data_IF_511184275723
#
_entry.id   IF_511184275723
#
_cell.length_a   1.000
_cell.length_b   1.000
_cell.length_c   1.000
_cell.angle_alpha   90.00
_cell.angle_beta   90.00
_cell.angle_gamma   90.00
#
_symmetry.space_group_name_H-M   'P 1'
#
loop_
_entity.id
_entity.type
_entity.pdbx_description
1 polymer ?
#
# COMPACT_ATOMS: atom_id res chain seq x y z
N UNK A 1 -1.10 20.65 10.01
CA UNK A 1 -1.55 19.71 9.09
C UNK A 1 -1.22 18.22 8.98
N UNK A 2 0.17 17.87 9.87
CA UNK A 2 0.31 16.47 10.45
C UNK A 2 -1.36 15.57 10.40
N UNK A 3 -1.16 16.17 11.86
CA UNK A 3 -2.37 15.68 12.90
C UNK A 3 -4.06 16.07 12.02
N UNK A 4 -4.32 16.52 10.83
CA UNK A 4 -5.18 16.54 10.02
C UNK A 4 -5.64 15.32 9.02
N UNK A 5 -4.26 15.26 8.51
CA UNK A 5 -3.50 14.18 7.39
C UNK A 5 -4.02 12.95 8.45
N UNK A 6 -3.94 12.66 9.43
CA UNK A 6 -4.00 11.38 10.18
C UNK A 6 -5.03 11.20 10.88
N UNK A 7 -5.94 13.01 11.22
CA UNK A 7 -7.25 12.21 11.55
C UNK A 7 -8.11 11.98 10.81
N UNK A 8 -8.23 12.62 8.91
CA UNK A 8 -9.03 12.12 8.10
C UNK A 8 -8.96 10.63 7.75
N UNK A 9 -7.92 10.53 7.32
CA UNK A 9 -7.12 9.00 7.64
C UNK A 9 -7.98 7.89 8.42
N UNK A 10 -8.34 8.41 9.64
CA UNK A 10 -8.69 7.28 10.79
C UNK A 10 -10.16 7.61 10.60
N UNK A 11 -10.52 8.92 10.10
CA UNK A 11 -12.00 9.24 9.94
C UNK A 11 -12.53 8.31 9.04
N UNK A 12 -11.39 7.95 8.11
CA UNK A 12 -11.85 7.39 6.27
C UNK A 12 -12.23 5.61 6.60
N UNK A 13 -10.80 5.00 7.68
CA UNK A 13 -10.65 4.00 7.74
C UNK A 13 -11.89 3.52 8.67
N UNK A 14 -12.46 4.67 9.44
CA UNK A 14 -13.66 4.03 11.14
C UNK A 14 -15.14 4.09 9.46
N UNK A 15 -15.09 5.10 8.75
CA UNK A 15 -15.94 5.00 8.04
C UNK A 15 -16.17 3.77 7.20
N UNK A 16 -15.27 3.29 6.52
CA UNK A 16 -15.22 2.18 5.87
C UNK A 16 -15.25 0.74 6.71
N UNK A 17 -14.94 0.68 7.62
CA UNK A 17 -15.76 -0.45 8.64
C UNK A 17 -17.21 -0.39 8.58
N UNK A 18 -17.62 1.16 8.90
CA UNK A 18 -19.15 0.63 8.84
C UNK A 18 -19.75 0.76 7.35
N UNK A 19 -19.44 1.52 6.60
CA UNK A 19 -19.77 1.81 5.60
C UNK A 19 -19.47 1.38 4.26
N UNK A 20 -18.51 0.58 3.86
CA UNK A 20 -18.33 0.16 2.81
C UNK A 20 -17.29 1.05 2.01
N UNK A 21 -17.49 1.48 1.07
CA UNK A 21 -16.98 1.89 0.22
C UNK A 21 -16.21 3.43 0.78
N UNK A 22 -16.82 3.90 1.87
CA UNK A 22 -16.60 5.19 2.43
C UNK A 22 -15.31 5.45 2.56
N UNK A 23 -14.28 4.18 2.92
CA UNK A 23 -12.85 4.70 3.47
C UNK A 23 -12.53 5.14 2.64
N UNK A 24 -12.80 5.11 0.75
CA UNK A 24 -11.98 6.16 -0.27
C UNK A 24 -12.55 7.41 0.06
N UNK A 25 -12.90 8.21 0.53
CA UNK A 25 -13.29 9.30 1.30
C UNK A 25 -12.01 10.04 1.79
N UNK A 26 -12.08 8.82 3.25
CA UNK A 26 -10.43 9.21 3.90
C UNK A 26 -9.64 9.74 3.14
N UNK A 27 -9.32 9.32 2.35
CA UNK A 27 -7.92 9.04 1.29
C UNK A 27 -8.15 9.99 0.35
N UNK A 28 -9.14 10.41 -0.22
CA UNK A 28 -9.71 11.64 -1.10
C UNK A 28 -9.20 12.86 -0.31
N UNK A 29 -9.91 12.93 1.02
CA UNK A 29 -9.59 13.67 2.06
C UNK A 29 -8.12 14.21 2.33
N UNK A 30 -7.63 13.18 2.89
CA UNK A 30 -6.05 13.38 3.19
C UNK A 30 -5.22 13.58 1.75
N UNK A 31 -5.84 13.68 0.58
CA UNK A 31 -4.80 13.70 -0.77
C UNK A 31 -4.94 15.28 -0.86
N UNK A 32 -6.49 15.90 0.10
CA UNK A 32 -6.62 17.03 -0.90
C UNK A 32 -6.07 17.80 0.34
N UNK A 33 -5.81 17.72 1.74
CA UNK A 33 -5.79 18.50 2.26
C UNK A 33 -3.70 18.24 1.93
N UNK A 34 -3.34 17.23 1.71
CA UNK A 34 -2.28 17.02 1.71
C UNK A 34 -1.62 18.16 0.42
N UNK A 35 -2.24 17.87 -0.77
CA UNK A 35 -1.60 18.67 -1.81
C UNK A 35 -2.05 20.00 -1.55
N UNK A 36 -3.56 20.55 -1.22
CA UNK A 36 -3.45 22.05 -0.59
C UNK A 36 -2.69 22.64 0.06
N UNK A 37 -2.12 21.99 1.10
CA UNK A 37 -1.01 22.09 1.72
C UNK A 37 0.62 22.95 1.02
N UNK A 38 0.50 21.58 -0.07
CA UNK A 38 1.72 21.78 -1.10
C UNK A 38 1.41 22.98 -1.92
N UNK A 39 0.10 22.95 -2.24
CA UNK A 39 -0.10 24.53 -3.63
C UNK A 39 -0.23 25.69 -2.72
N UNK A 40 -0.33 26.10 -1.49
CA UNK A 40 -0.23 26.85 -0.71
C UNK A 40 0.76 27.27 -0.25
N UNK A 41 1.92 26.28 0.62
CA UNK A 41 2.94 26.65 0.63
C UNK A 41 3.90 27.33 -0.56
N UNK A 42 3.26 26.72 -1.79
CA UNK A 42 3.96 27.32 -3.00
C UNK A 42 5.04 26.27 -3.20
N UNK A 43 5.26 25.03 -2.65
CA UNK A 43 6.02 23.90 -2.84
C UNK A 43 6.16 23.30 -4.43
N UNK A 44 7.22 23.00 -5.05
CA UNK A 44 7.33 22.17 -6.16
C UNK A 44 6.66 20.79 -6.51
N UNK A 45 5.94 20.46 -7.26
CA UNK A 45 5.90 19.45 -7.45
C UNK A 45 6.89 17.93 -7.20
N UNK A 46 7.79 18.32 -7.37
CA UNK A 46 9.01 17.64 -7.29
C UNK A 46 9.41 17.16 -5.66
N UNK A 47 9.14 17.93 -4.99
CA UNK A 47 9.28 17.92 -3.27
C UNK A 47 8.64 16.76 -2.88
N UNK A 48 7.97 16.44 -3.42
CA UNK A 48 6.68 15.32 -2.93
C UNK A 48 6.85 13.90 -4.22
N UNK A 49 8.05 14.43 -5.34
CA UNK A 49 7.90 12.94 -5.82
C UNK A 49 7.25 12.87 -6.81
N UNK A 50 6.21 14.25 -7.25
CA UNK A 50 5.92 13.91 -8.76
C UNK A 50 6.90 14.86 -9.72
N UNK A 51 7.81 13.84 -10.61
CA UNK A 51 8.78 14.14 -11.43
C UNK A 51 9.09 13.43 -12.63
N UNK A 52 9.92 13.74 -13.22
CA UNK A 52 10.07 12.71 -14.70
C UNK A 52 11.26 12.26 -14.17
N UNK A 53 11.39 11.18 -15.22
CA UNK A 53 12.61 10.38 -15.16
C UNK A 53 12.61 8.91 -14.20
N UNK A 54 11.48 8.17 -14.95
CA UNK A 54 11.23 7.36 -14.50
C UNK A 54 11.88 6.02 -14.37
N UNK A 55 12.50 5.69 -15.78
CA UNK A 55 13.50 4.40 -16.41
C UNK A 55 14.67 4.65 -15.31
N UNK A 56 15.30 5.75 -15.41
CA UNK A 56 16.40 5.59 -14.43
C UNK A 56 16.09 5.71 -12.83
N UNK A 57 15.43 6.40 -12.10
CA UNK A 57 15.06 5.44 -11.01
C UNK A 57 14.21 4.37 -11.03
N UNK A 58 13.82 3.46 -11.66
CA UNK A 58 12.87 2.33 -11.73
C UNK A 58 14.53 1.19 -11.62
N UNK A 59 15.24 1.59 -12.42
CA UNK A 59 16.95 0.50 -12.50
C UNK A 59 17.23 0.33 -11.72
N UNK A 60 17.74 1.59 -10.48
CA UNK A 60 17.99 1.81 -9.56
C UNK A 60 17.93 0.98 -8.37
N UNK A 61 16.24 0.83 -7.94
CA UNK A 61 15.57 0.59 -7.39
C UNK A 61 15.27 -1.25 -7.42
N UNK A 62 14.93 -1.36 -9.42
CA UNK A 62 14.56 -2.76 -9.33
C UNK A 62 15.65 -4.26 -8.56
N UNK A 63 16.54 -4.15 -7.91
CA UNK A 63 16.98 -4.78 -7.02
C UNK A 63 16.32 -5.29 -6.15
N UNK A 64 15.78 -4.40 -5.63
CA UNK A 64 14.88 -4.13 -4.08
C UNK A 64 12.75 -4.56 -4.83
N UNK A 65 12.88 -4.19 -5.68
CA UNK A 65 11.40 -4.49 -6.29
C UNK A 65 11.17 -6.00 -6.05
N UNK A 66 12.64 -6.57 -7.11
CA UNK A 66 12.42 -7.75 -7.64
C UNK A 66 12.51 -9.22 -6.14
N UNK A 67 13.26 -8.54 -5.32
CA UNK A 67 13.00 -9.03 -3.65
C UNK A 67 11.41 -9.46 -3.35
N UNK A 68 10.68 -7.95 -3.09
CA UNK A 68 9.30 -8.37 -2.99
C UNK A 68 8.50 -8.57 -3.86
N UNK A 69 8.72 -8.72 -5.30
CA UNK A 69 8.09 -9.39 -6.17
C UNK A 69 8.50 -11.05 -5.91
N UNK A 70 9.64 -11.05 -5.72
CA UNK A 70 9.65 -13.03 -5.76
C UNK A 70 9.61 -13.64 -4.26
N UNK A 71 10.24 -12.76 -3.08
CA UNK A 71 9.99 -13.66 -2.42
C UNK A 71 8.91 -13.57 -1.06
N UNK A 72 8.71 -11.67 -1.46
CA UNK A 72 7.13 -12.13 -0.47
C UNK A 72 5.91 -12.52 -1.59
N UNK A 73 5.29 -12.18 -2.82
CA UNK A 73 4.34 -12.07 -3.44
C UNK A 73 3.98 -13.81 -4.20
N UNK A 74 5.62 -14.27 -4.05
CA UNK A 74 5.66 -16.00 -5.00
C UNK A 74 5.81 -16.98 -4.29
N UNK A 75 6.77 -16.53 -2.99
CA UNK A 75 7.22 -17.98 -2.46
C UNK A 75 6.72 -17.95 -0.74
N UNK A 76 6.45 -16.62 -0.50
CA UNK A 76 6.08 -16.79 0.89
C UNK A 76 4.69 -16.88 0.91
N UNK A 77 3.96 -16.96 0.31
CA UNK A 77 2.46 -17.56 0.36
C UNK A 77 2.42 -18.93 0.64
N UNK A 78 3.23 -19.70 -0.13
CA UNK A 78 3.28 -20.98 -0.27
C UNK A 78 4.38 -21.75 0.53
N UNK A 79 5.40 -21.18 1.23
CA UNK A 79 6.62 -21.24 2.17
C UNK A 79 6.25 -20.58 3.62
N UNK A 80 5.40 -19.42 3.37
CA UNK A 80 5.61 -18.71 5.00
C UNK A 80 4.89 -19.02 6.16
N UNK A 81 5.14 -18.40 6.86
CA UNK A 81 3.96 -18.87 8.09
C UNK A 81 2.45 -19.11 7.95
N UNK A 82 1.78 -18.10 6.98
CA UNK A 82 0.54 -18.57 6.39
C UNK A 82 0.05 -19.95 6.01
N UNK A 83 1.11 -20.52 5.51
CA UNK A 83 1.11 -21.90 4.97
C UNK A 83 0.83 -22.82 5.84
N UNK A 84 2.20 -22.61 6.74
CA UNK A 84 2.30 -23.25 8.24
C UNK A 84 0.97 -22.75 9.49
N UNK A 85 0.45 -22.13 9.38
CA UNK A 85 -0.62 -21.88 10.21
C UNK A 85 -1.97 -22.18 9.53
N UNK A 86 -2.16 -23.04 8.13
CA UNK A 86 -3.31 -22.68 7.69
C UNK A 86 -3.91 -21.34 7.06
N UNK A 87 -3.60 -20.52 6.96
CA UNK A 87 -4.59 -19.08 7.33
C UNK A 87 -4.56 -18.81 5.97
N UNK A 88 -3.66 -19.49 5.08
CA UNK A 88 -3.37 -19.50 3.16
C UNK A 88 -4.91 -19.74 2.85
N UNK A 89 -5.25 -20.90 3.02
CA UNK A 89 -6.25 -21.88 2.69
C UNK A 89 -7.95 -20.87 2.93
N UNK A 90 -7.47 -19.83 4.45
CA UNK A 90 -9.00 -18.97 4.54
C UNK A 90 -8.80 -17.64 3.67
N UNK A 91 -7.73 -17.26 3.35
CA UNK A 91 -7.74 -15.76 2.75
C UNK A 91 -8.24 -16.05 1.37
N UNK A 92 -7.71 -17.65 0.65
CA UNK A 92 -7.58 -17.53 -0.39
C UNK A 92 -9.22 -18.16 -0.36
N UNK A 93 -9.97 -18.75 0.20
CA UNK A 93 -11.45 -19.28 0.17
C UNK A 93 -12.03 -17.88 0.22
N UNK A 94 -11.80 -16.76 1.13
CA UNK A 94 -12.05 -15.75 1.69
C UNK A 94 -12.23 -14.67 0.05
N UNK A 95 -11.04 -14.90 -0.61
CA UNK A 95 -11.17 -14.14 -1.87
C UNK A 95 -11.96 -14.70 -3.10
N UNK A 96 -11.48 -16.00 -3.16
CA UNK A 96 -12.25 -16.55 -4.32
C UNK A 96 -13.87 -17.17 -3.80
N UNK A 97 -13.93 -17.20 -2.58
CA UNK A 97 -15.62 -17.73 -2.34
C UNK A 97 -16.34 -16.26 -2.74
N UNK A 98 -15.91 -14.93 -2.94
CA UNK A 98 -16.72 -14.01 -3.38
C UNK A 98 -16.46 -13.42 -4.52
N UNK A 99 -15.38 -14.25 -5.51
CA UNK A 99 -15.36 -13.36 -7.04
C UNK A 99 -15.91 -14.99 -7.56
N UNK A 100 -16.50 -14.13 -8.88
CA UNK A 100 -17.34 -15.04 -9.61
C UNK A 100 -16.21 -14.38 -10.72
N UNK A 101 -15.46 -15.34 -11.37
CA UNK A 101 -14.51 -14.55 -12.33
C UNK A 101 -15.27 -14.54 -13.43
N UNK A 102 -16.28 -13.42 -13.54
CA UNK A 102 -16.21 -13.01 -14.78
C UNK A 102 -15.68 -12.26 -15.66
N UNK A 103 -15.70 -11.42 -16.83
CA UNK A 103 -14.76 -10.86 -17.58
C UNK A 103 -14.77 -9.19 -17.04
N UNK A 104 -16.51 -9.27 -16.58
CA UNK A 104 -16.63 -7.89 -15.72
C UNK A 104 -15.65 -7.42 -14.72
N UNK A 105 -16.19 -8.78 -13.78
CA UNK A 105 -15.64 -8.74 -12.49
C UNK A 105 -14.07 -8.35 -12.21
N UNK A 106 -12.91 -9.21 -13.12
CA UNK A 106 -11.86 -9.24 -13.59
C UNK A 106 -11.55 -7.75 -14.11
N UNK A 107 -12.11 -7.26 -15.00
CA UNK A 107 -11.94 -5.63 -15.28
C UNK A 107 -11.53 -4.84 -13.97
N UNK A 108 -12.99 -4.99 -13.45
CA UNK A 108 -13.65 -4.43 -12.34
C UNK A 108 -12.08 -4.41 -11.07
N UNK A 109 -11.72 -5.37 -10.84
CA UNK A 109 -10.38 -5.83 -10.17
C UNK A 109 -9.06 -5.18 -10.48
N UNK A 110 -8.59 -5.42 -11.72
CA UNK A 110 -7.97 -4.78 -12.27
C UNK A 110 -8.11 -2.94 -11.97
N UNK A 111 -8.58 -2.52 -12.58
CA UNK A 111 -9.41 -1.18 -12.46
C UNK A 111 -8.98 -0.41 -10.67
N UNK A 112 -9.49 -1.52 -9.92
CA UNK A 112 -9.46 -1.39 -8.53
C UNK A 112 -7.99 -1.31 -7.85
N UNK A 113 -7.13 -2.28 -8.65
CA UNK A 113 -6.16 -2.24 -8.27
C UNK A 113 -5.10 -1.12 -8.52
N UNK A 114 -5.42 -0.56 -9.91
CA UNK A 114 -4.85 0.31 -10.42
C UNK A 114 -5.24 1.76 -9.28
N UNK A 115 -6.06 1.81 -9.17
CA UNK A 115 -6.42 3.10 -8.69
C UNK A 115 -6.18 3.15 -7.27
N UNK A 116 -6.15 1.92 -6.39
CA UNK A 116 -6.24 2.12 -5.08
C UNK A 116 -4.80 2.13 -4.77
N UNK A 117 -4.17 1.51 -5.25
CA UNK A 117 -2.84 1.57 -4.95
C UNK A 117 -1.72 3.10 -5.55
N UNK A 118 -2.54 3.68 -6.00
CA UNK A 118 -2.32 4.95 -6.72
C UNK A 118 -2.53 5.93 -5.32
N UNK A 119 -3.55 5.69 -4.73
CA UNK A 119 -4.15 6.76 -4.09
C UNK A 119 -3.37 6.17 -2.43
N UNK A 120 -3.45 4.99 -2.19
CA UNK A 120 -2.22 5.11 -1.52
C UNK A 120 -1.20 5.39 -1.19
N UNK A 121 0.20 5.19 -2.18
CA UNK A 121 1.49 5.91 -2.55
C UNK A 121 1.07 7.53 -2.02
N UNK A 122 0.03 8.25 -2.79
CA UNK A 122 -0.36 9.38 -2.89
C UNK A 122 -0.45 9.66 -1.13
N UNK A 123 -1.19 8.90 -0.49
CA UNK A 123 -1.42 9.21 0.92
C UNK A 123 -0.21 8.83 1.87
N UNK A 124 0.31 7.62 1.91
CA UNK A 124 1.49 6.85 2.24
C UNK A 124 2.96 7.24 2.17
N UNK A 125 3.04 8.05 0.78
CA UNK A 125 4.61 8.21 0.56
C UNK A 125 4.64 9.49 0.56
N UNK A 126 3.31 9.84 -0.51
CA UNK A 126 4.05 11.64 -0.52
C UNK A 126 3.30 12.37 0.28
N UNK A 127 2.42 12.09 0.82
CA UNK A 127 1.53 12.72 2.22
C UNK A 127 2.06 12.85 3.08
N UNK A 128 2.64 11.77 3.65
CA UNK A 128 2.23 11.09 4.92
C UNK A 128 4.22 10.87 4.99
N UNK A 129 4.42 9.73 4.72
CA UNK A 129 6.16 10.02 4.52
C UNK A 129 6.91 10.84 4.43
N UNK A 130 6.86 11.75 3.19
CA UNK A 130 7.36 12.77 2.78
C UNK A 130 7.64 13.94 4.33
N UNK A 131 6.17 14.32 4.47
CA UNK A 131 6.01 15.24 5.42
C UNK A 131 6.77 14.85 6.93
N UNK A 132 6.25 13.25 7.45
CA UNK A 132 7.19 13.23 8.37
C UNK A 132 9.01 13.43 8.32
N UNK A 133 9.54 12.72 6.90
CA UNK A 133 10.48 12.84 7.31
C UNK A 133 11.00 14.51 7.25
N UNK A 134 10.38 15.40 7.08
CA UNK A 134 11.10 16.42 7.76
C UNK A 134 11.02 17.13 8.92
N UNK A 135 10.21 16.11 10.01
CA UNK A 135 10.00 16.41 11.91
C UNK A 135 11.30 15.24 11.78
N UNK A 136 10.95 14.20 11.33
CA UNK A 136 11.66 12.72 12.14
C UNK A 136 13.54 12.65 11.64
N UNK A 137 13.02 13.15 10.34
CA UNK A 137 14.12 12.24 9.41
C UNK A 137 13.81 11.33 8.17
N UNK A 138 14.01 11.02 7.20
CA UNK A 138 13.48 9.68 6.59
C UNK A 138 13.65 8.43 7.40
N UNK A 139 14.40 7.80 7.66
CA UNK A 139 14.26 6.44 8.27
C UNK A 139 13.34 6.15 8.94
N UNK A 140 13.11 7.34 10.29
CA UNK A 140 12.20 7.30 11.17
C UNK A 140 10.61 6.92 10.33
N UNK A 141 10.77 7.79 9.06
CA UNK A 141 9.13 8.20 8.60
C UNK A 141 8.57 7.51 7.89
N UNK A 142 10.11 6.35 7.12
CA UNK A 142 9.74 4.83 6.52
C UNK A 142 9.21 3.97 7.63
N UNK A 143 9.86 3.81 8.79
CA UNK A 143 9.26 2.84 9.64
C UNK A 143 7.71 3.26 9.92
N UNK A 144 7.58 4.52 9.93
CA UNK A 144 6.40 5.04 11.02
C UNK A 144 5.20 4.68 9.69
N UNK A 145 5.57 5.48 8.84
CA UNK A 145 4.34 5.09 7.57
C UNK A 145 3.97 3.56 7.47
N UNK A 146 5.38 2.62 7.28
CA UNK A 146 4.86 1.46 7.28
C UNK A 146 3.91 0.90 8.55
N UNK A 147 4.26 1.19 9.57
CA UNK A 147 3.44 0.59 10.73
C UNK A 147 2.16 1.26 10.53
N UNK A 148 1.69 2.54 10.26
CA UNK A 148 0.37 3.07 9.66
C UNK A 148 -0.24 2.32 8.11
N UNK A 149 0.83 2.09 7.73
CA UNK A 149 0.36 1.04 6.50
C UNK A 149 -0.34 -0.05 6.65
N UNK A 150 0.32 -1.06 7.69
CA UNK A 150 -0.47 -1.62 8.34
C UNK A 150 -1.51 -1.28 8.88
N UNK A 151 -1.31 -1.37 9.93
CA UNK A 151 -2.70 -0.79 10.79
C UNK A 151 -3.80 -0.47 9.75
N UNK A 152 -3.66 0.31 8.63
CA UNK A 152 -4.70 0.45 7.64
C UNK A 152 -5.15 -0.61 7.04
N UNK A 153 -4.35 -1.59 6.84
CA UNK A 153 -5.02 -3.00 6.06
C UNK A 153 -6.00 -3.44 6.95
N UNK A 154 -5.06 -3.81 8.59
CA UNK A 154 -5.88 -4.34 9.46
C UNK A 154 -7.31 -3.92 9.82
N UNK A 155 -7.31 -2.95 9.85
CA UNK A 155 -8.29 -2.34 10.87
C UNK A 155 -9.97 -2.98 10.27
N UNK A 156 -9.60 -3.88 9.27
CA UNK A 156 -10.99 -4.61 8.73
C UNK A 156 -11.06 -6.18 8.76
N UNK A 157 -9.73 -6.53 9.00
CA UNK A 157 -9.33 -7.58 8.95
C UNK A 157 -10.04 -8.45 10.39
N UNK A 158 -10.27 -9.97 10.15
CA UNK A 158 -11.14 -10.24 11.18
C UNK A 158 -10.28 -12.12 11.12
N UNK A 159 -10.23 -12.03 11.99
CA UNK A 159 -10.00 -13.69 12.72
C UNK A 159 -8.87 -13.75 14.17
N UNK A 160 -8.01 -15.09 14.05
CA UNK A 160 -7.47 -15.33 15.34
C UNK A 160 -6.61 -14.40 15.48
N UNK A 161 -5.73 -13.60 16.57
CA UNK A 161 -4.26 -12.59 17.09
C UNK A 161 -3.70 -12.90 15.66
N UNK A 162 -3.18 -14.73 15.78
CA UNK A 162 -2.50 -14.68 15.01
C UNK A 162 -2.15 -14.59 13.60
N UNK A 163 -4.11 -14.68 13.30
CA UNK A 163 -3.90 -14.50 11.81
C UNK A 163 -3.33 -12.95 11.43
N UNK A 164 -4.51 -11.99 12.56
CA UNK A 164 -4.04 -10.71 12.30
C UNK A 164 -2.86 -10.23 12.32
N UNK A 165 -1.73 -10.68 13.13
CA UNK A 165 -0.49 -10.51 13.16
C UNK A 165 0.14 -10.77 12.73
N UNK A 166 0.28 -12.05 11.67
CA UNK A 166 0.96 -12.15 10.78
C UNK A 166 0.62 -12.15 9.16
N UNK A 167 -0.66 -11.45 9.18
CA UNK A 167 -1.12 -10.02 7.85
C UNK A 167 -0.53 -8.67 7.83
N UNK A 168 -0.68 -8.37 9.16
CA UNK A 168 0.00 -7.09 9.66
C UNK A 168 1.39 -7.17 8.98
N UNK A 169 2.02 -8.34 9.91
CA UNK A 169 3.60 -7.81 9.93
C UNK A 169 3.73 -8.21 8.22
N UNK A 170 2.96 -8.85 7.46
CA UNK A 170 3.52 -9.28 5.71
C UNK A 170 3.25 -7.79 5.20
N UNK A 171 2.26 -6.84 5.59
CA UNK A 171 1.88 -5.73 4.81
C UNK A 171 2.57 -4.84 5.62
N UNK A 172 3.24 -4.62 7.17
CA UNK A 172 4.45 -3.56 7.35
C UNK A 172 5.45 -3.88 6.20
N UNK A 173 6.36 -5.20 5.87
CA UNK A 173 6.85 -5.61 5.47
C UNK A 173 7.11 -4.81 4.01
N UNK A 174 6.11 -5.00 3.11
CA UNK A 174 5.77 -4.34 1.88
C UNK A 174 5.85 -2.55 2.06
N UNK A 175 5.31 -2.37 3.00
CA UNK A 175 5.36 -0.84 3.39
C UNK A 175 6.59 -0.42 3.40
N UNK A 176 7.48 -1.57 4.28
CA UNK A 176 8.81 -0.64 4.41
C UNK A 176 9.58 -0.61 3.45
N UNK A 177 9.17 -1.26 2.35
CA UNK A 177 10.16 -1.81 1.08
C UNK A 177 9.65 -0.84 0.08
N UNK A 178 8.26 -0.41 -0.12
CA UNK A 178 7.81 0.36 -1.18
C UNK A 178 8.14 1.98 -0.27
N UNK A 179 8.53 2.04 1.04
CA UNK A 179 8.66 3.38 1.63
C UNK A 179 10.37 3.41 1.47
N UNK A 180 10.81 2.63 1.17
CA UNK A 180 12.50 2.91 1.10
C UNK A 180 12.24 2.94 -0.48
N UNK A 181 12.00 2.44 -1.45
CA UNK A 181 12.05 3.01 -3.01
C UNK A 181 11.29 4.26 -3.11
N UNK A 182 10.28 4.39 -2.24
CA UNK A 182 9.93 6.13 -2.54
C UNK A 182 11.13 7.26 -1.69
N UNK A 183 12.03 6.83 -0.78
CA UNK A 183 12.88 7.32 0.07
C UNK A 183 14.38 7.33 -0.84
N UNK A 184 14.53 6.33 -1.51
CA UNK A 184 15.49 6.28 -2.88
C UNK A 184 15.49 7.41 -4.34
N UNK A 185 14.06 7.05 -4.53
CA UNK A 185 13.79 7.33 -5.61
C UNK A 185 13.25 8.95 -5.78
N UNK A 186 12.48 9.25 -4.68
CA UNK A 186 11.62 10.47 -4.87
C UNK A 186 10.57 10.32 -6.06
N UNK A 187 9.67 9.75 -6.57
CA UNK A 187 9.62 9.41 -7.69
C UNK A 187 8.32 8.48 -6.98
N UNK A 188 7.00 8.89 -6.88
CA UNK A 188 5.47 8.42 -7.07
C UNK A 188 5.35 7.07 -8.38
N UNK A 189 5.44 7.81 -9.29
CA UNK A 189 5.10 6.69 -10.21
C UNK A 189 6.04 5.56 -10.62
N UNK A 190 7.24 5.51 -10.33
CA UNK A 190 8.30 4.57 -9.59
C UNK A 190 7.54 3.63 -8.41
N UNK A 191 7.39 4.10 -7.11
CA UNK A 191 6.91 3.70 -5.91
C UNK A 191 5.45 3.34 -6.67
N UNK A 192 4.80 3.67 -7.22
CA UNK A 192 2.62 3.13 -7.79
C UNK A 192 3.21 1.93 -8.36
N UNK A 193 4.24 2.27 -9.61
CA UNK A 193 4.37 0.96 -10.25
C UNK A 193 5.00 -0.13 -9.90
N UNK A 194 6.05 0.03 -8.98
CA UNK A 194 6.14 -1.58 -7.93
C UNK A 194 5.38 -1.88 -7.20
N UNK A 195 5.07 -1.24 -6.27
CA UNK A 195 3.66 -1.28 -5.75
C UNK A 195 2.43 -2.17 -6.32
N UNK A 196 1.83 -1.68 -7.56
CA UNK A 196 0.72 -2.49 -8.31
C UNK A 196 1.16 -3.66 -9.13
N UNK A 197 2.53 -3.56 -9.70
CA UNK A 197 2.73 -5.15 -9.99
C UNK A 197 3.03 -5.83 -8.98
N UNK A 198 3.74 -5.69 -7.69
CA UNK A 198 3.49 -6.89 -6.55
C UNK A 198 2.58 -7.14 -6.40
N UNK A 199 1.24 -6.06 -6.27
CA UNK A 199 -0.05 -7.00 -5.82
C UNK A 199 -0.39 -7.74 -6.75
N UNK A 200 -0.58 -7.25 -8.23
CA UNK A 200 -0.75 -7.85 -9.63
C UNK A 200 -0.30 -9.33 -9.63
N UNK A 201 1.43 -9.71 -9.29
CA UNK A 201 1.70 -10.92 -8.75
C UNK A 201 1.04 -11.86 -7.74
N UNK A 202 1.33 -11.00 -6.46
CA UNK A 202 0.25 -11.64 -5.12
C UNK A 202 -1.26 -12.33 -5.50
N UNK A 203 -2.06 -11.50 -6.51
CA UNK A 203 -3.22 -11.98 -6.77
C UNK A 203 -3.06 -12.93 -7.74
N UNK A 204 -1.99 -13.05 -8.75
CA UNK A 204 -2.08 -13.84 -9.74
C UNK A 204 -1.52 -15.22 -8.88
N UNK A 205 -0.68 -15.12 -8.23
CA UNK A 205 0.02 -16.36 -7.52
C UNK A 205 -1.30 -16.76 -6.65
N UNK A 206 -2.59 -16.00 -5.95
CA UNK A 206 -3.41 -16.60 -5.49
C UNK A 206 -4.10 -17.78 -6.12
N UNK A 207 -4.52 -17.35 -7.66
CA UNK A 207 -5.16 -18.11 -8.44
C UNK A 207 -4.33 -19.33 -9.42
N UNK A 208 -2.73 -18.86 -9.21
CA UNK A 208 -2.22 -20.35 -9.23
C UNK A 208 -2.02 -21.46 -8.78
N UNK A 209 -1.71 -21.37 -7.86
CA UNK A 209 -1.64 -22.37 -6.70
C UNK A 209 -2.95 -22.85 -5.72
N UNK A 210 -3.81 -22.42 -6.72
CA UNK A 210 -5.18 -22.64 -6.56
C UNK A 210 -5.67 -23.83 -7.27
#
# INVERSE_FOLDING_TARGET
>A
MLVILLVCEAVGLYNGQKYGSLYIFGYIMAIVVGFGGLISGRRPWSDVGIKRGFAGDFKRVFPLFAIVAVVFQILSPPLGVSYALGIYSQEVAHITGRLTLTFGTVVVLIISVIVLTLLEEMVFRVTIQEKLSWFIGTPAAVVLTSLLFGVAHEIATTGSLAVVLTDYGGVVLDGLFFGVIYARTHNLAVTWVTHLTADIIGILTLFVIL
#
